data_IF_813590180204
#
_entry.id   IF_813590180204
#
_cell.length_a   1.000
_cell.length_b   1.000
_cell.length_c   1.000
_cell.angle_alpha   90.00
_cell.angle_beta   90.00
_cell.angle_gamma   90.00
#
_symmetry.space_group_name_H-M   'P 1'
#
loop_
_entity.id
_entity.type
_entity.pdbx_description
1 polymer ?
#
# COMPACT_ATOMS: atom_id res chain seq x y z
N UNK A 1 47.72 5.13 -1.51
CA UNK A 1 47.05 6.48 -2.76
C UNK A 1 45.88 6.41 -2.53
N UNK A 2 44.64 5.41 -2.71
CA UNK A 2 43.13 5.43 -2.43
C UNK A 2 43.00 6.55 -1.33
N UNK A 3 43.35 6.01 0.01
CA UNK A 3 43.16 6.65 1.40
C UNK A 3 43.41 8.50 0.97
N UNK A 4 44.68 8.52 0.56
CA UNK A 4 44.97 9.77 -0.26
C UNK A 4 43.95 10.86 -0.96
N UNK A 5 43.75 10.09 -1.86
CA UNK A 5 42.98 10.43 -2.96
C UNK A 5 41.52 10.60 -1.96
N UNK A 6 41.00 10.01 -1.24
CA UNK A 6 39.96 10.20 -0.88
C UNK A 6 39.84 11.70 -0.04
N UNK A 7 41.05 11.54 1.27
CA UNK A 7 41.17 12.52 2.04
C UNK A 7 41.65 14.28 1.31
N UNK A 8 42.10 13.89 -0.01
CA UNK A 8 41.98 15.62 -1.26
C UNK A 8 40.29 15.62 -1.76
N UNK A 9 39.85 14.63 -1.81
CA UNK A 9 38.31 14.69 -2.43
C UNK A 9 37.84 15.25 -1.39
N UNK A 10 37.76 14.85 0.19
CA UNK A 10 37.19 15.51 1.12
C UNK A 10 37.54 17.24 1.37
N UNK A 11 39.13 17.28 0.83
CA UNK A 11 39.51 18.49 1.25
C UNK A 11 39.05 19.71 0.47
N UNK A 12 38.66 19.51 -0.99
CA UNK A 12 38.35 20.48 -2.24
C UNK A 12 37.06 20.48 -1.70
N UNK A 13 35.96 19.26 -1.50
CA UNK A 13 34.64 19.47 -0.75
C UNK A 13 34.34 20.63 0.11
N UNK A 14 35.19 20.67 1.21
CA UNK A 14 35.31 21.91 1.99
C UNK A 14 35.85 23.31 1.50
N UNK A 15 36.87 22.97 0.72
CA UNK A 15 36.90 24.89 -0.04
C UNK A 15 35.94 25.23 -0.44
N UNK A 16 35.13 24.43 -1.48
CA UNK A 16 34.13 25.76 -1.98
C UNK A 16 32.58 24.66 -1.54
N UNK A 17 32.41 24.84 -0.74
CA UNK A 17 30.71 24.33 -0.15
C UNK A 17 29.48 24.55 -0.66
N UNK A 18 29.45 25.98 -1.05
CA UNK A 18 27.92 25.94 -1.65
C UNK A 18 27.73 25.22 -3.07
N UNK A 19 29.16 25.45 -4.07
CA UNK A 19 29.32 25.21 -5.31
C UNK A 19 28.99 23.33 -5.14
N UNK A 20 29.45 22.55 -4.44
CA UNK A 20 29.83 20.97 -4.03
C UNK A 20 27.92 21.04 -3.66
N UNK A 21 27.30 21.35 -2.27
CA UNK A 21 26.48 21.51 -1.86
C UNK A 21 25.27 21.29 -3.10
N UNK A 22 25.13 22.71 -4.02
CA UNK A 22 24.18 22.87 -5.17
C UNK A 22 24.38 21.53 -6.20
N UNK A 23 25.44 21.44 -6.76
CA UNK A 23 25.66 20.05 -7.51
C UNK A 23 24.97 18.86 -6.74
N UNK A 24 25.29 18.96 -5.73
CA UNK A 24 24.92 17.35 -5.09
C UNK A 24 23.57 17.41 -4.74
N UNK A 25 22.50 19.03 -4.95
CA UNK A 25 21.72 18.40 -4.91
C UNK A 25 20.21 17.87 -5.50
N UNK A 26 21.01 18.21 -6.90
CA UNK A 26 20.52 17.16 -7.86
C UNK A 26 20.57 15.70 -7.44
N UNK A 27 21.73 14.95 -6.96
CA UNK A 27 21.90 13.33 -7.15
C UNK A 27 21.02 13.45 -5.49
N UNK A 28 20.71 14.13 -4.60
CA UNK A 28 20.14 14.66 -3.39
C UNK A 28 18.76 14.01 -3.38
N UNK A 29 18.10 14.88 -4.32
CA UNK A 29 16.95 14.60 -4.84
C UNK A 29 16.37 13.50 -5.74
N UNK A 30 17.15 13.26 -6.72
CA UNK A 30 17.09 12.19 -7.01
C UNK A 30 17.31 11.00 -6.94
N UNK A 31 18.02 10.75 -6.14
CA UNK A 31 17.76 9.59 -5.00
C UNK A 31 16.82 9.37 -4.33
N UNK A 32 16.67 10.49 -3.20
CA UNK A 32 16.04 10.40 -2.34
C UNK A 32 14.61 10.53 -2.48
N UNK A 33 14.10 11.15 -4.04
CA UNK A 33 12.68 10.93 -4.33
C UNK A 33 12.70 9.23 -4.78
N UNK A 34 13.66 8.69 -5.41
CA UNK A 34 13.61 6.84 -5.35
C UNK A 34 12.98 6.26 -4.19
N UNK A 35 14.26 6.30 -3.16
CA UNK A 35 14.05 5.50 -2.18
C UNK A 35 12.73 6.05 -1.63
N UNK A 36 12.04 7.39 -1.83
CA UNK A 36 10.60 7.59 -0.97
C UNK A 36 9.54 6.83 -1.48
N UNK A 37 9.93 6.57 -2.84
CA UNK A 37 8.59 6.11 -3.94
C UNK A 37 8.80 4.32 -3.70
N UNK A 38 9.97 4.23 -3.31
CA UNK A 38 10.21 2.38 -3.15
C UNK A 38 9.87 2.37 -1.74
N UNK A 39 9.86 2.98 -0.60
CA UNK A 39 9.61 2.80 0.74
C UNK A 39 8.14 2.86 1.25
N UNK A 40 7.69 4.07 0.44
CA UNK A 40 6.40 4.19 0.67
C UNK A 40 5.62 2.80 -0.55
N UNK A 41 5.71 2.45 -1.74
CA UNK A 41 5.18 0.99 -2.03
C UNK A 41 5.27 0.21 -1.28
N UNK A 42 6.57 -0.39 -0.99
CA UNK A 42 6.67 -1.01 0.21
C UNK A 42 5.69 -1.25 1.47
N UNK A 43 5.46 -0.13 2.10
CA UNK A 43 4.75 0.06 3.12
C UNK A 43 3.38 -0.07 2.70
N UNK A 44 2.85 0.40 1.75
CA UNK A 44 1.58 0.45 1.26
C UNK A 44 1.41 -1.19 1.04
N UNK A 45 2.12 -2.04 0.44
CA UNK A 45 1.97 -3.90 -0.09
C UNK A 45 2.11 -4.21 1.06
N UNK A 46 2.76 -3.96 2.16
CA UNK A 46 2.77 -4.24 3.76
C UNK A 46 1.08 -4.55 4.43
N UNK A 47 1.20 -3.10 4.54
CA UNK A 47 -0.31 -2.70 4.83
C UNK A 47 -1.19 -3.42 4.50
N UNK A 48 -1.20 -3.78 3.42
CA UNK A 48 -2.40 -4.27 2.61
C UNK A 48 -2.10 -5.99 2.43
N UNK A 49 -1.15 -6.83 3.00
CA UNK A 49 -0.89 -8.20 2.80
C UNK A 49 -1.26 -8.08 4.56
N UNK A 50 -0.83 -6.94 5.41
CA UNK A 50 -1.19 -7.54 7.11
C UNK A 50 -2.46 -7.08 7.27
N UNK A 51 -3.52 -6.57 5.97
CA UNK A 51 -5.31 -6.49 6.18
C UNK A 51 -6.01 -7.83 6.34
N UNK A 52 -5.35 -8.45 4.83
CA UNK A 52 -6.03 -9.51 4.20
C UNK A 52 -5.47 -10.93 4.89
N UNK A 53 -3.79 -10.29 5.94
CA UNK A 53 -3.89 -11.66 6.92
C UNK A 53 -4.63 -11.75 7.41
N UNK A 54 -5.17 -11.29 7.82
CA UNK A 54 -6.74 -10.75 9.43
C UNK A 54 -7.73 -11.74 8.58
N UNK A 55 -7.85 -11.27 7.02
CA UNK A 55 -9.15 -11.45 6.45
C UNK A 55 -9.18 -12.80 5.68
N UNK A 56 -7.68 -13.55 5.52
CA UNK A 56 -7.59 -14.53 4.71
C UNK A 56 -7.73 -14.13 3.11
N UNK A 57 -6.76 -15.27 2.77
CA UNK A 57 -6.28 -14.41 0.87
C UNK A 57 -7.26 -15.40 0.11
N UNK A 58 -8.00 -16.50 0.67
CA UNK A 58 -9.57 -16.79 -0.06
C UNK A 58 -10.47 -15.97 0.04
N UNK A 59 -10.37 -15.09 0.70
CA UNK A 59 -11.82 -13.80 0.43
C UNK A 59 -11.94 -13.52 -1.16
N UNK A 60 -12.95 -14.07 -1.51
CA UNK A 60 -13.88 -13.18 -3.12
C UNK A 60 -15.01 -12.99 -2.78
N UNK A 61 -15.71 -11.82 -3.66
CA UNK A 61 -17.33 -11.80 -4.08
C UNK A 61 -17.09 -11.51 -5.52
N UNK A 62 -18.18 -12.35 -5.44
CA UNK A 62 -19.16 -12.20 -7.20
C UNK A 62 -19.90 -11.44 -7.31
N UNK A 63 -20.16 -10.49 -8.48
CA UNK A 63 -21.31 -9.85 -8.80
C UNK A 63 -21.22 -9.27 -10.48
N UNK A 64 -22.26 -8.59 -10.97
CA UNK A 64 -22.18 -7.82 -12.03
C UNK A 64 -20.70 -7.30 -12.63
N UNK A 65 -20.18 -7.23 -13.18
CA UNK A 65 -19.09 -6.41 -13.62
C UNK A 65 -19.62 -5.06 -13.32
N UNK A 66 -18.84 -3.70 -12.74
CA UNK A 66 -19.34 -2.37 -12.50
C UNK A 66 -18.83 -1.99 -13.58
N UNK A 67 -18.38 -2.27 -14.42
CA UNK A 67 -17.73 -1.55 -15.60
C UNK A 67 -18.91 -1.85 -17.13
N UNK A 68 -19.74 -2.99 -16.58
CA UNK A 68 -20.94 -2.62 -17.52
C UNK A 68 -22.02 -1.29 -17.96
N UNK A 69 -22.72 -1.19 -18.67
CA UNK A 69 -23.50 -0.18 -18.96
C UNK A 69 -24.89 -0.51 -17.96
N UNK A 70 -25.19 0.77 -17.72
CA UNK A 70 -26.55 0.75 -16.73
C UNK A 70 -27.66 0.05 -17.61
N UNK A 71 -27.81 0.75 -18.97
CA UNK A 71 -28.64 0.05 -19.67
C UNK A 71 -28.48 -1.29 -19.78
N UNK A 72 -27.36 -1.97 -19.87
CA UNK A 72 -27.57 -3.51 -20.20
C UNK A 72 -28.05 -4.26 -18.79
N UNK A 73 -27.88 -3.99 -17.99
CA UNK A 73 -28.58 -4.65 -16.74
C UNK A 73 -30.03 -4.68 -16.81
N UNK A 74 -30.13 -5.88 -15.67
CA UNK A 74 -31.13 -6.84 -16.26
C UNK A 74 -31.71 -7.25 -14.81
N UNK A 75 -32.92 -7.03 -13.93
CA UNK A 75 -33.51 -7.48 -13.12
C UNK A 75 -33.20 -8.57 -13.02
N UNK A 76 -33.09 -9.99 -13.86
CA UNK A 76 -32.95 -11.33 -13.47
C UNK A 76 -30.97 -11.15 -13.05
N UNK A 77 -30.22 -10.51 -13.54
CA UNK A 77 -28.81 -10.43 -12.78
C UNK A 77 -28.65 -10.44 -11.52
N UNK A 78 -29.42 -10.12 -10.79
CA UNK A 78 -29.34 -9.69 -9.17
C UNK A 78 -30.00 -11.39 -8.48
N UNK A 79 -28.90 -11.52 -7.68
CA UNK A 79 -29.12 -12.80 -7.21
C UNK A 79 -29.91 -13.17 -6.01
N UNK A 80 -30.86 -14.41 -6.54
CA UNK A 80 -31.92 -14.68 -5.33
C UNK A 80 -31.13 -15.10 -4.26
N UNK A 81 -32.48 -15.52 -3.53
CA UNK A 81 -32.05 -16.63 -2.36
C UNK A 81 -31.86 -17.75 -2.52
N UNK A 82 -32.68 -18.31 -3.77
CA UNK A 82 -32.72 -19.71 -4.68
C UNK A 82 -31.40 -19.65 -5.41
N UNK A 83 -30.61 -18.53 -6.06
CA UNK A 83 -29.51 -19.07 -6.58
C UNK A 83 -28.46 -18.80 -5.25
N UNK A 84 -28.47 -18.23 -4.27
CA UNK A 84 -27.69 -17.99 -2.78
C UNK A 84 -27.73 -19.93 -2.08
N UNK A 85 -28.65 -20.26 -2.54
CA UNK A 85 -28.92 -21.36 -1.70
C UNK A 85 -28.28 -22.63 -2.74
N UNK A 86 -29.01 -22.57 -3.92
CA UNK A 86 -28.41 -23.23 -4.81
C UNK A 86 -26.39 -23.24 -4.81
N UNK A 87 -25.97 -21.98 -4.53
CA UNK A 87 -24.03 -21.56 -4.49
C UNK A 87 -23.85 -22.86 -3.97
N UNK A 88 -24.48 -22.31 -2.56
CA UNK A 88 -23.91 -23.05 -1.18
C UNK A 88 -24.10 -24.46 -1.53
N UNK A 89 -24.92 -25.08 -1.92
CA UNK A 89 -24.51 -26.30 -2.71
C UNK A 89 -24.02 -27.28 -2.89
N UNK A 90 -23.47 -26.59 -4.18
CA UNK A 90 -22.86 -26.82 -5.67
C UNK A 90 -21.45 -26.41 -4.84
N UNK A 91 -21.24 -25.26 -4.32
CA UNK A 91 -19.59 -25.14 -3.83
C UNK A 91 -19.23 -25.15 -2.47
N UNK A 92 -20.37 -25.43 -1.57
CA UNK A 92 -20.31 -25.80 -0.24
C UNK A 92 -18.94 -26.48 0.41
N UNK A 93 -18.75 -27.63 -0.60
CA UNK A 93 -17.58 -28.33 -0.23
C UNK A 93 -16.04 -27.30 -0.20
N UNK A 94 -16.03 -26.72 -0.80
CA UNK A 94 -15.04 -26.05 -1.34
C UNK A 94 -14.73 -24.60 -0.76
N UNK A 95 -15.61 -24.00 0.09
CA UNK A 95 -15.97 -22.69 1.14
C UNK A 95 -16.20 -23.30 2.31
N UNK A 96 -15.69 -22.47 3.28
CA UNK A 96 -15.28 -21.94 4.86
C UNK A 96 -16.41 -20.85 4.95
N UNK A 97 -16.92 -20.21 4.61
CA UNK A 97 -18.21 -19.23 4.25
C UNK A 97 -18.95 -18.62 3.05
N UNK A 98 -20.01 -18.52 3.25
CA UNK A 98 -20.53 -17.67 2.33
C UNK A 98 -21.92 -16.58 2.89
N UNK A 99 -21.60 -15.55 2.70
CA UNK A 99 -22.95 -15.12 2.47
C UNK A 99 -23.19 -13.97 1.52
N UNK A 100 -24.42 -13.09 1.42
CA UNK A 100 -25.38 -12.16 0.68
C UNK A 100 -24.57 -10.64 0.92
N UNK A 101 -23.90 -10.74 2.00
CA UNK A 101 -23.21 -8.94 2.72
C UNK A 101 -24.70 -8.17 2.91
N UNK A 102 -25.89 -8.36 3.07
CA UNK A 102 -26.86 -8.01 3.27
C UNK A 102 -26.94 -6.41 4.47
N UNK A 103 -27.14 -5.31 4.37
CA UNK A 103 -26.99 -4.29 4.68
C UNK A 103 -27.89 -3.21 4.81
N UNK A 104 -28.05 -2.95 6.05
CA UNK A 104 -29.58 -1.48 6.28
C UNK A 104 -28.86 -0.73 7.16
N UNK A 105 -29.20 0.63 6.50
CA UNK A 105 -29.24 1.50 7.71
C UNK A 105 -30.17 1.83 8.90
N UNK A 106 -30.58 1.74 9.92
CA UNK A 106 -31.72 2.10 10.38
C UNK A 106 -31.22 3.03 11.43
N UNK A 107 -32.42 3.75 12.04
CA UNK A 107 -32.57 4.48 13.65
C UNK A 107 -32.95 3.86 14.55
N UNK A 108 -32.06 4.21 15.30
CA UNK A 108 -32.69 3.16 16.88
C UNK A 108 -32.31 4.19 17.55
N UNK A 109 -33.91 3.65 18.31
CA UNK A 109 -34.05 4.63 19.67
C UNK A 109 -34.26 4.33 21.44
N UNK A 110 -32.94 4.07 22.17
CA UNK A 110 -33.21 3.66 23.50
C UNK A 110 -33.31 5.17 24.67
N UNK A 111 -34.44 5.26 25.33
CA UNK A 111 -34.56 6.40 25.71
C UNK A 111 -34.48 7.23 25.40
N UNK A 112 -33.72 8.02 25.55
CA UNK A 112 -33.50 9.68 25.49
C UNK A 112 -32.70 9.58 24.14
N UNK A 113 -31.54 8.36 24.17
CA UNK A 113 -30.51 8.51 22.91
C UNK A 113 -31.34 7.97 21.07
N UNK A 114 -30.73 8.62 20.48
CA UNK A 114 -30.77 8.43 19.18
C UNK A 114 -29.42 8.42 18.63
N UNK A 115 -29.72 7.05 17.51
CA UNK A 115 -28.05 6.59 16.85
C UNK A 115 -29.02 5.91 15.81
N UNK A 116 -27.96 6.36 14.14
CA UNK A 116 -28.28 6.20 13.62
C UNK A 116 -27.48 4.62 13.05
N UNK A 117 -27.68 3.16 12.68
CA UNK A 117 -26.87 2.36 13.36
C UNK A 117 -26.83 1.45 11.79
N UNK A 118 -25.82 1.04 11.41
CA UNK A 118 -25.32 0.07 10.45
C UNK A 118 -26.10 -1.40 10.46
N UNK A 119 -26.84 -2.22 10.26
CA UNK A 119 -26.76 -3.39 10.28
C UNK A 119 -25.85 -4.25 9.40
N UNK A 120 -25.41 -5.26 9.50
CA UNK A 120 -24.93 -5.66 8.49
C UNK A 120 -25.34 -7.69 8.93
N UNK A 121 -25.85 -7.89 8.13
CA UNK A 121 -26.34 -9.77 7.91
C UNK A 121 -25.11 -10.44 8.16
N UNK A 122 -25.11 -11.45 8.12
CA UNK A 122 -23.68 -12.15 8.64
C UNK A 122 -24.10 -13.67 8.92
N UNK A 123 -23.30 -14.79 7.76
CA UNK A 123 -23.83 -16.09 8.74
C UNK A 123 -23.06 -16.15 10.00
N UNK A 124 -23.34 -17.42 10.58
CA UNK A 124 -23.18 -17.54 12.44
C UNK A 124 -21.83 -17.71 12.64
N UNK A 125 -20.85 -18.03 11.54
CA UNK A 125 -19.29 -18.70 11.65
C UNK A 125 -18.44 -16.93 10.81
N UNK A 126 -18.88 -16.35 10.84
CA UNK A 126 -18.63 -15.03 10.39
C UNK A 126 -17.01 -14.00 11.29
N UNK A 127 -17.04 -14.73 12.55
CA UNK A 127 -15.96 -14.52 13.64
C UNK A 127 -15.01 -15.16 13.72
N UNK A 128 -15.01 -16.49 12.62
CA UNK A 128 -13.73 -16.86 12.02
C UNK A 128 -13.18 -16.20 10.99
N UNK A 129 -13.94 -15.34 10.49
CA UNK A 129 -13.57 -15.10 8.98
C UNK A 129 -13.00 -12.96 9.63
N UNK A 130 -13.08 -12.65 10.39
CA UNK A 130 -13.00 -11.17 10.72
C UNK A 130 -12.35 -10.91 12.15
N UNK A 131 -11.77 -10.02 12.18
CA UNK A 131 -10.82 -10.20 13.71
C UNK A 131 -11.70 -9.05 14.45
N UNK A 132 -12.82 -9.65 15.16
CA UNK A 132 -13.29 -8.94 16.58
C UNK A 132 -12.40 -9.58 17.43
N UNK A 133 -12.49 -8.66 18.66
CA UNK A 133 -12.45 -9.14 19.97
C UNK A 133 -13.94 -8.83 20.49
N UNK A 134 -14.41 -10.03 21.13
CA UNK A 134 -15.67 -10.28 21.61
C UNK A 134 -15.28 -9.64 23.14
N UNK A 135 -15.53 -8.68 23.76
CA UNK A 135 -15.59 -7.98 25.08
C UNK A 135 -16.94 -8.70 25.78
N UNK A 136 -17.74 -9.11 25.38
CA UNK A 136 -19.07 -9.55 26.51
C UNK A 136 -20.02 -10.32 25.22
N UNK A 137 -20.62 -11.24 26.11
CA UNK A 137 -21.60 -12.09 25.30
C UNK A 137 -21.10 -13.40 24.58
N UNK A 138 -21.77 -13.58 23.67
CA UNK A 138 -21.21 -15.10 22.58
C UNK A 138 -21.70 -14.86 21.28
N UNK A 139 -21.22 -15.23 20.07
CA UNK A 139 -21.56 -15.32 18.70
C UNK A 139 -22.48 -15.86 18.86
N UNK A 140 -23.15 -15.63 17.27
CA UNK A 140 -24.10 -16.21 16.40
C UNK A 140 -24.02 -17.59 17.37
N UNK A 141 -24.82 -18.33 16.95
CA UNK A 141 -25.52 -20.14 16.71
C UNK A 141 -25.63 -20.34 15.60
N UNK A 142 -25.38 -21.50 14.60
CA UNK A 142 -26.49 -21.89 13.52
C UNK A 142 -28.13 -21.64 13.59
N UNK A 143 -28.36 -21.92 15.23
CA UNK A 143 -29.83 -21.85 15.23
C UNK A 143 -30.41 -20.17 15.03
N UNK A 144 -29.35 -19.37 15.89
CA UNK A 144 -29.90 -17.74 15.54
C UNK A 144 -29.73 -17.44 14.05
N UNK A 145 -29.55 -18.09 13.46
CA UNK A 145 -29.41 -17.57 12.01
C UNK A 145 -30.37 -18.24 11.28
N UNK A 146 -30.50 -19.93 11.45
CA UNK A 146 -31.52 -20.69 10.37
C UNK A 146 -32.96 -20.21 11.07
N UNK A 147 -33.61 -19.70 12.47
CA UNK A 147 -34.47 -19.49 13.05
C UNK A 147 -34.80 -18.19 13.15
N UNK A 148 -33.98 -17.02 12.51
CA UNK A 148 -34.29 -15.90 12.15
C UNK A 148 -34.52 -15.49 13.37
N UNK A 149 -33.83 -15.41 14.65
CA UNK A 149 -33.47 -14.97 15.92
C UNK A 149 -33.13 -13.34 15.76
N UNK A 150 -34.31 -12.38 16.24
CA UNK A 150 -33.74 -10.84 16.36
C UNK A 150 -32.62 -11.17 17.38
N UNK A 151 -31.57 -11.50 16.99
CA UNK A 151 -30.16 -10.89 18.21
C UNK A 151 -29.29 -10.08 17.39
N UNK A 152 -28.35 -9.31 18.16
CA UNK A 152 -27.37 -8.58 17.42
C UNK A 152 -26.15 -8.74 18.31
N UNK A 153 -25.31 -8.53 17.37
CA UNK A 153 -23.93 -8.22 18.04
C UNK A 153 -23.50 -6.79 17.84
N UNK A 154 -23.23 -5.94 18.88
CA UNK A 154 -23.30 -4.28 18.53
C UNK A 154 -21.52 -3.70 19.02
N UNK A 155 -21.08 -3.31 18.07
CA UNK A 155 -19.71 -2.66 18.98
C UNK A 155 -19.69 -1.85 19.77
N UNK A 156 -18.38 -1.69 20.49
CA UNK A 156 -18.55 -0.75 21.72
C UNK A 156 -18.77 0.57 22.05
N UNK A 157 -18.65 0.87 20.47
CA UNK A 157 -19.09 2.59 20.56
C UNK A 157 -20.74 2.79 20.59
N UNK A 158 -21.41 1.76 19.78
CA UNK A 158 -22.86 1.93 19.55
C UNK A 158 -23.81 1.47 21.10
N UNK A 159 -22.39 0.25 21.68
CA UNK A 159 -23.13 -0.27 22.94
C UNK A 159 -23.09 1.38 24.17
N UNK A 160 -21.88 2.18 24.36
CA UNK A 160 -21.84 3.82 24.74
C UNK A 160 -22.28 4.47 24.59
N UNK A 161 -23.27 4.69 23.15
CA UNK A 161 -23.78 5.74 22.55
C UNK A 161 -25.48 5.28 23.21
N UNK A 162 -25.91 4.12 22.74
CA UNK A 162 -27.42 3.64 22.98
C UNK A 162 -27.38 3.66 24.79
N UNK A 163 -26.40 2.87 25.07
CA UNK A 163 -26.94 2.38 26.20
C UNK A 163 -25.73 2.85 27.72
N UNK A 164 -24.96 3.91 27.53
CA UNK A 164 -24.07 4.21 28.09
C UNK A 164 -23.74 3.42 28.92
N UNK A 165 -22.94 1.84 28.67
CA UNK A 165 -22.01 1.40 29.27
C UNK A 165 -21.45 0.42 27.68
N UNK A 166 -20.05 -0.29 28.18
CA UNK A 166 -20.15 -1.39 27.39
C UNK A 166 -20.30 -2.58 28.10
N UNK A 167 -20.86 -3.28 28.60
CA UNK A 167 -21.81 -4.18 29.17
C UNK A 167 -23.40 -4.07 28.67
N UNK A 168 -23.75 -4.10 27.72
CA UNK A 168 -25.05 -4.26 27.18
C UNK A 168 -25.74 -5.26 26.80
N UNK A 169 -24.80 -6.46 26.55
CA UNK A 169 -25.03 -7.63 26.49
C UNK A 169 -26.60 -8.15 27.91
N UNK A 170 -27.88 -8.73 26.85
CA UNK A 170 -28.67 -8.49 27.56
C UNK A 170 -29.52 -7.89 27.04
N UNK A 171 -29.23 -6.41 26.91
CA UNK A 171 -30.07 -4.79 26.55
C UNK A 171 -31.32 -5.44 25.55
N UNK A 172 -32.21 -4.74 25.33
CA UNK A 172 -32.91 -4.52 23.44
C UNK A 172 -32.90 -3.08 23.09
N UNK A 173 -32.95 -3.24 22.22
CA UNK A 173 -33.16 -1.92 21.12
C UNK A 173 -34.42 -2.20 20.00
N UNK A 174 -35.31 -1.49 19.62
CA UNK A 174 -36.24 -1.71 19.08
C UNK A 174 -35.51 -0.42 17.39
N UNK A 175 -36.13 -1.03 16.96
CA UNK A 175 -35.55 -0.79 15.15
C UNK A 175 -36.74 -0.63 14.63
N UNK A 176 -37.02 0.20 13.45
CA UNK A 176 -38.31 -0.07 12.57
C UNK A 176 -37.25 -0.61 11.13
N UNK A 177 -37.70 -1.69 10.44
CA UNK A 177 -37.17 -2.19 9.81
C UNK A 177 -38.15 -2.92 8.79
N UNK A 178 -37.89 -1.97 7.54
CA UNK A 178 -38.85 -2.52 6.69
C UNK A 178 -40.61 -2.07 6.70
N UNK A 179 -40.98 -1.02 7.38
CA UNK A 179 -42.19 -0.83 8.55
C UNK A 179 -42.64 -1.84 9.36
N UNK A 180 -41.72 -3.00 9.86
CA UNK A 180 -42.00 -3.30 11.07
C UNK A 180 -41.00 -3.39 11.75
N UNK A 181 -41.61 -3.27 13.49
CA UNK A 181 -40.94 -3.06 14.53
C UNK A 181 -40.55 -4.01 14.96
N UNK A 182 -38.92 -4.09 15.00
CA UNK A 182 -38.36 -5.36 15.66
C UNK A 182 -37.98 -4.89 16.95
N UNK A 183 -37.50 -6.22 17.61
CA UNK A 183 -37.21 -6.18 18.88
C UNK A 183 -35.72 -6.92 19.22
N UNK A 184 -35.02 -5.75 18.90
CA UNK A 184 -33.42 -6.64 18.81
C UNK A 184 -32.62 -6.96 20.24
N UNK A 185 -32.42 -8.27 20.99
CA UNK A 185 -31.67 -9.15 22.21
C UNK A 185 -30.16 -8.61 21.78
N UNK A 186 -29.47 -7.17 22.09
CA UNK A 186 -27.59 -7.87 22.26
C UNK A 186 -27.23 -9.60 23.15
N UNK A 187 -26.66 -10.16 21.96
CA UNK A 187 -26.15 -11.17 22.43
C UNK A 187 -24.55 -11.01 22.69
N UNK A 188 -23.87 -9.61 22.34
CA UNK A 188 -22.75 -9.70 22.65
C UNK A 188 -22.57 -8.29 22.29
N UNK A 189 -21.00 -7.90 22.45
CA UNK A 189 -20.57 -6.24 22.47
C UNK A 189 -19.42 -6.89 22.09
N UNK A 190 -18.80 -6.00 21.00
CA UNK A 190 -17.14 -6.57 20.84
C UNK A 190 -16.71 -5.14 20.14
N UNK A 191 -15.48 -4.92 20.04
CA UNK A 191 -14.29 -4.41 19.34
C UNK A 191 -13.72 -4.77 18.23
N UNK A 192 -13.62 -3.57 16.50
CA UNK A 192 -12.87 -4.15 15.99
C UNK A 192 -10.95 -3.69 16.14
N UNK A 193 -10.23 -4.42 15.99
CA UNK A 193 -8.82 -4.05 16.23
C UNK A 193 -8.54 -3.75 14.72
N UNK A 194 -9.26 -2.34 14.31
CA UNK A 194 -8.80 -1.89 13.04
C UNK A 194 -7.45 -1.23 12.94
N UNK A 195 -7.01 -1.59 12.39
CA UNK A 195 -5.46 -0.84 11.48
C UNK A 195 -5.35 0.47 11.81
N UNK A 196 -4.62 1.10 11.78
CA UNK A 196 -4.47 2.77 11.60
C UNK A 196 -4.76 3.22 10.49
N UNK A 197 -4.52 2.40 9.60
CA UNK A 197 -4.92 2.97 7.87
C UNK A 197 -7.07 2.82 7.87
N UNK A 198 -7.34 1.74 8.58
CA UNK A 198 -9.15 1.70 8.59
C UNK A 198 -9.54 3.01 9.36
N UNK A 199 -8.65 2.74 10.48
CA UNK A 199 -8.83 4.52 11.40
C UNK A 199 -9.00 5.58 10.51
N UNK A 200 -8.47 5.48 9.76
CA UNK A 200 -7.82 7.01 8.70
C UNK A 200 -8.95 6.98 7.73
N UNK A 201 -8.77 5.55 7.19
CA UNK A 201 -10.31 5.80 6.07
C UNK A 201 -11.04 5.88 6.47
N UNK A 202 -12.05 4.68 7.44
CA UNK A 202 -13.12 5.04 8.02
C UNK A 202 -13.52 6.06 9.46
N UNK A 203 -12.52 7.52 9.63
CA UNK A 203 -12.31 8.57 10.06
C UNK A 203 -13.61 9.53 10.80
N UNK A 204 -14.62 9.15 10.02
CA UNK A 204 -15.74 9.92 10.06
C UNK A 204 -17.01 9.45 10.05
N UNK A 205 -17.06 7.55 10.06
CA UNK A 205 -18.17 6.98 10.12
C UNK A 205 -18.52 6.54 11.73
N UNK A 206 -17.52 6.89 12.74
CA UNK A 206 -17.27 7.36 14.09
C UNK A 206 -18.87 7.33 14.95
N UNK A 207 -19.65 8.58 14.24
CA UNK A 207 -20.78 8.97 14.59
C UNK A 207 -21.72 7.92 14.15
N UNK A 208 -22.08 7.25 13.34
CA UNK A 208 -22.89 6.06 13.54
C UNK A 208 -22.55 4.75 14.07
N UNK A 209 -23.24 3.91 14.53
CA UNK A 209 -23.75 2.77 15.35
C UNK A 209 -22.86 1.94 14.53
N UNK A 210 -22.91 0.57 14.77
CA UNK A 210 -22.42 -0.92 13.97
C UNK A 210 -23.17 -1.59 14.90
N UNK A 211 -23.56 -2.94 14.10
CA UNK A 211 -24.46 -4.40 14.43
C UNK A 211 -24.12 -4.86 13.40
N UNK A 212 -23.84 -6.53 14.22
CA UNK A 212 -24.02 -7.46 12.99
C UNK A 212 -25.38 -7.92 13.36
N UNK A 213 -25.97 -8.89 12.69
CA UNK A 213 -27.29 -9.39 13.21
C UNK A 213 -27.67 -10.79 11.78
N UNK A 214 -28.32 -11.85 12.42
CA UNK A 214 -28.29 -13.14 11.10
C UNK A 214 -28.47 -12.50 9.87
N UNK A 215 -27.82 -12.82 8.86
CA UNK A 215 -28.50 -12.39 7.45
C UNK A 215 -29.46 -12.41 7.05
N UNK A 216 -30.34 -13.82 7.36
CA UNK A 216 -31.68 -14.18 7.28
C UNK A 216 -32.85 -12.85 7.49
N UNK A 217 -32.10 -12.04 8.65
CA UNK A 217 -33.32 -11.56 9.27
C UNK A 217 -33.28 -10.18 8.10
N UNK A 218 -32.32 -9.71 7.32
CA UNK A 218 -31.84 -8.85 6.56
C UNK A 218 -32.69 -8.93 5.09
N UNK A 219 -32.50 -10.47 4.94
CA UNK A 219 -33.21 -11.32 3.58
C UNK A 219 -33.83 -11.32 3.60
N UNK A 220 -35.00 -11.13 2.95
CA UNK A 220 -36.71 -11.83 2.42
C UNK A 220 -36.41 -12.68 1.70
N UNK A 221 -37.56 -13.69 1.64
CA UNK A 221 -37.78 -14.56 0.09
C UNK A 221 -37.78 -14.23 -0.85
N UNK A 222 -38.18 -12.95 -1.10
CA UNK A 222 -38.59 -12.28 -2.47
C UNK A 222 -37.36 -10.79 -2.37
N UNK A 223 -36.18 -11.08 -2.11
CA UNK A 223 -35.34 -10.02 -1.65
C UNK A 223 -33.96 -11.02 -2.86
N UNK A 224 -33.75 -9.60 -3.99
CA UNK A 224 -32.53 -10.01 -4.81
C UNK A 224 -31.57 -8.93 -3.78
N UNK A 225 -30.43 -9.64 -4.54
CA UNK A 225 -28.99 -8.87 -4.20
C UNK A 225 -27.90 -9.32 -5.32
N UNK A 226 -26.93 -7.80 -5.16
CA UNK A 226 -26.00 -7.96 -6.32
C UNK A 226 -24.65 -8.46 -5.49
N UNK A 227 -24.60 -9.14 -5.47
CA UNK A 227 -23.35 -9.78 -3.99
C UNK A 227 -23.59 -10.80 -2.96
N UNK A 228 -22.29 -12.08 -3.71
CA UNK A 228 -22.04 -13.08 -2.99
C UNK A 228 -20.92 -12.94 -2.55
N UNK A 229 -20.67 -12.88 -1.32
CA UNK A 229 -19.10 -13.12 -0.85
C UNK A 229 -18.99 -14.36 -0.22
N UNK A 230 -17.94 -14.71 -0.52
CA UNK A 230 -17.06 -16.27 0.11
C UNK A 230 -15.79 -16.71 0.58
N UNK A 231 -15.49 -17.57 0.76
CA UNK A 231 -14.30 -17.55 1.37
C UNK A 231 -13.99 -18.99 1.02
N UNK A 232 -12.71 -19.22 0.49
CA UNK A 232 -12.63 -20.75 -0.14
C UNK A 232 -12.03 -21.29 1.22
N UNK A 233 -11.44 -22.44 0.93
CA UNK A 233 -10.98 -23.21 2.05
C UNK A 233 -9.30 -22.43 2.06
N UNK A 234 -9.22 -22.89 3.72
CA UNK A 234 -8.31 -21.46 4.81
C UNK A 234 -7.10 -22.44 3.74
N UNK A 235 -6.64 -23.73 2.89
CA UNK A 235 -5.67 -24.34 2.86
C UNK A 235 -5.65 -24.18 1.35
N UNK A 236 -6.47 -23.91 0.70
CA UNK A 236 -6.22 -23.19 -0.89
C UNK A 236 -5.04 -22.29 -0.94
N UNK A 237 -4.52 -23.14 -2.11
CA UNK A 237 -3.50 -22.24 -2.89
C UNK A 237 -3.90 -21.39 -3.78
N UNK A 238 -3.36 -20.61 -4.19
CA UNK A 238 -4.15 -19.41 -5.25
C UNK A 238 -4.60 -19.75 -6.50
N UNK A 239 -3.61 -21.06 -7.00
CA UNK A 239 -4.50 -21.86 -8.40
C UNK A 239 -5.92 -22.83 -7.87
N UNK A 240 -5.26 -23.05 -6.42
CA UNK A 240 -6.83 -23.51 -6.03
C UNK A 240 -8.32 -22.18 -6.24
N UNK A 241 -7.30 -21.45 -5.77
CA UNK A 241 -9.19 -20.08 -5.80
C UNK A 241 -9.31 -19.74 -6.68
N UNK A 242 -8.36 -19.67 -7.64
CA UNK A 242 -8.31 -18.78 -8.95
C UNK A 242 -9.71 -19.84 -10.26
N UNK A 243 -8.83 -21.30 -9.61
CA UNK A 243 -9.83 -22.37 -10.15
C UNK A 243 -11.28 -22.37 -9.77
N UNK A 244 -11.70 -21.91 -8.42
CA UNK A 244 -13.09 -22.03 -8.19
C UNK A 244 -13.58 -20.65 -8.63
N UNK A 245 -13.04 -19.82 -8.45
CA UNK A 245 -13.23 -18.45 -8.91
C UNK A 245 -14.28 -18.67 -10.46
N UNK A 246 -12.81 -19.18 -11.34
CA UNK A 246 -13.76 -19.80 -13.00
C UNK A 246 -14.95 -20.56 -12.74
N UNK A 247 -14.63 -21.48 -11.70
CA UNK A 247 -16.11 -22.39 -12.03
C UNK A 247 -17.39 -21.45 -11.31
N UNK A 248 -17.23 -20.81 -10.69
CA UNK A 248 -18.33 -19.82 -9.94
C UNK A 248 -18.67 -19.03 -10.97
N UNK A 249 -17.86 -18.63 -11.72
CA UNK A 249 -18.10 -17.40 -12.91
C UNK A 249 -18.77 -17.53 -13.91
N UNK A 250 -18.69 -19.48 -14.24
CA UNK A 250 -18.93 -20.28 -15.31
C UNK A 250 -20.55 -20.58 -15.10
N UNK A 251 -20.68 -20.80 -13.79
CA UNK A 251 -21.79 -21.17 -13.21
C UNK A 251 -22.93 -20.07 -12.97
N UNK A 252 -22.98 -18.79 -12.93
CA UNK A 252 -23.60 -17.80 -12.98
C UNK A 252 -24.07 -17.38 -14.54
N UNK A 253 -22.70 -17.62 -15.27
CA UNK A 253 -22.82 -17.05 -16.74
C UNK A 253 -23.95 -18.15 -17.25
N UNK A 254 -24.22 -19.19 -16.73
CA UNK A 254 -24.78 -20.53 -17.03
C UNK A 254 -26.38 -20.14 -16.79
N UNK A 255 -26.64 -19.73 -15.10
CA UNK A 255 -27.76 -19.66 -14.68
C UNK A 255 -28.42 -18.49 -15.21
N UNK A 256 -27.56 -17.53 -15.26
CA UNK A 256 -28.32 -16.07 -15.31
C UNK A 256 -28.23 -15.84 -17.17
N UNK A 257 -27.63 -16.68 -17.67
CA UNK A 257 -27.99 -16.84 -19.18
C UNK A 257 -27.15 -15.16 -19.75
N UNK A 258 -25.65 -14.86 -18.93
CA UNK A 258 -24.99 -13.94 -19.50
C UNK A 258 -23.60 -14.62 -20.01
N UNK A 259 -22.59 -13.67 -20.35
CA UNK A 259 -21.15 -14.16 -20.54
C UNK A 259 -20.22 -14.09 -19.45
N UNK A 260 -19.40 -15.01 -19.71
CA UNK A 260 -18.43 -15.06 -18.19
C UNK A 260 -17.69 -12.96 -17.76
N UNK A 261 -17.78 -12.53 -19.35
CA UNK A 261 -17.04 -11.18 -18.79
C UNK A 261 -18.11 -10.50 -17.93
N UNK A 262 -19.37 -10.45 -18.34
CA UNK A 262 -20.22 -9.99 -17.49
C UNK A 262 -20.23 -9.83 -16.08
N UNK A 263 -19.31 -10.99 -15.35
CA UNK A 263 -19.46 -11.27 -13.79
C UNK A 263 -18.16 -10.71 -13.75
N UNK A 264 -18.30 -9.69 -12.59
CA UNK A 264 -17.00 -9.34 -11.74
C UNK A 264 -16.66 -10.61 -10.54
N UNK A 265 -15.38 -10.94 -10.50
CA UNK A 265 -14.77 -11.51 -8.83
C UNK A 265 -13.69 -10.56 -8.97
N UNK A 266 -14.80 -10.26 -7.49
CA UNK A 266 -13.54 -9.25 -6.42
C UNK A 266 -12.51 -10.28 -5.65
N UNK A 267 -11.22 -10.14 -5.87
CA UNK A 267 -10.69 -10.87 -5.16
C UNK A 267 -9.27 -9.97 -4.37
N UNK A 268 -9.25 -10.64 -3.06
CA UNK A 268 -7.97 -9.99 -2.40
C UNK A 268 -6.58 -9.95 -3.62
N UNK A 269 -6.39 -10.66 -4.19
CA UNK A 269 -5.68 -11.08 -5.51
C UNK A 269 -5.72 -9.82 -6.31
N UNK A 270 -6.77 -9.83 -6.99
CA UNK A 270 -6.85 -8.98 -7.84
C UNK A 270 -6.43 -7.57 -6.83
N UNK A 271 -7.37 -6.96 -5.88
CA UNK A 271 -6.93 -5.66 -5.83
C UNK A 271 -5.60 -5.64 -5.38
N UNK A 272 -4.80 -6.51 -4.52
CA UNK A 272 -3.21 -6.66 -4.53
C UNK A 272 -2.79 -6.54 -5.69
N UNK A 273 -2.82 -6.68 -7.10
CA UNK A 273 -2.80 -6.20 -8.29
C UNK A 273 -2.68 -5.20 -8.78
N UNK A 274 -4.04 -4.43 -8.40
CA UNK A 274 -4.23 -3.21 -9.19
C UNK A 274 -3.56 -2.43 -8.33
N UNK A 275 -3.18 -2.83 -6.63
CA UNK A 275 -2.31 -2.12 -5.92
C UNK A 275 -0.48 -1.62 -6.71
N UNK A 276 -0.49 -3.12 -7.00
CA UNK A 276 0.98 -3.62 -7.71
C UNK A 276 1.05 -2.28 -8.87
N UNK A 277 0.14 -2.86 -10.03
CA UNK A 277 -0.05 -1.96 -10.86
C UNK A 277 -0.24 -0.54 -10.92
N UNK A 278 -0.82 0.70 -9.70
CA UNK A 278 -1.04 1.61 -9.53
C UNK A 278 0.48 2.15 -8.83
N UNK A 279 1.10 1.19 -8.05
CA UNK A 279 2.50 1.68 -7.47
C UNK A 279 3.53 1.53 -8.55
N UNK A 280 3.39 0.66 -9.75
CA UNK A 280 4.09 0.62 -10.96
C UNK A 280 4.05 1.77 -11.53
N UNK A 281 2.99 2.27 -12.05
CA UNK A 281 2.96 3.22 -12.92
C UNK A 281 3.49 4.56 -12.05
N UNK A 282 3.24 4.75 -10.56
CA UNK A 282 3.93 5.75 -9.62
C UNK A 282 5.33 5.96 -9.63
N UNK A 283 5.75 4.80 -9.36
CA UNK A 283 7.18 4.40 -9.43
C UNK A 283 7.83 5.07 -10.69
N UNK A 284 7.06 4.08 -11.90
CA UNK A 284 7.90 4.63 -13.39
C UNK A 284 7.86 6.34 -13.53
N UNK A 285 6.59 6.70 -12.81
CA UNK A 285 6.74 8.72 -13.23
C UNK A 285 7.84 9.46 -12.54
N UNK A 286 8.08 8.86 -11.00
CA UNK A 286 8.93 9.36 -10.17
C UNK A 286 10.13 8.76 -10.45
N UNK A 287 10.72 7.75 -10.88
CA UNK A 287 11.64 7.26 -11.39
C UNK A 287 12.36 8.08 -13.12
N UNK A 288 11.53 8.80 -13.70
CA UNK A 288 11.81 9.32 -14.71
C UNK A 288 12.01 10.79 -14.43
N UNK A 289 11.66 11.70 -13.25
CA UNK A 289 11.78 12.74 -12.50
C UNK A 289 13.38 12.80 -11.90
N UNK A 290 13.34 11.58 -11.32
CA UNK A 290 14.75 10.92 -10.49
C UNK A 290 15.30 11.09 -11.67
N UNK A 291 15.40 10.34 -13.03
CA UNK A 291 17.07 10.10 -14.11
C UNK A 291 17.04 11.48 -14.62
N UNK A 292 15.96 12.70 -14.48
CA UNK A 292 16.22 13.98 -14.72
C UNK A 292 17.26 14.62 -14.00
N UNK A 293 16.98 14.38 -12.71
CA UNK A 293 17.45 14.92 -11.48
C UNK A 293 18.80 14.91 -11.61
N UNK A 294 18.74 13.33 -11.50
CA UNK A 294 20.17 13.02 -11.67
C UNK A 294 20.98 13.12 -13.17
N UNK A 295 20.43 13.73 -14.11
CA UNK A 295 21.38 13.92 -15.49
C UNK A 295 21.67 15.50 -15.41
N UNK A 296 21.00 16.13 -14.37
CA UNK A 296 21.42 17.31 -14.22
C UNK A 296 22.14 17.44 -12.78
N UNK A 297 21.97 16.62 -12.18
CA UNK A 297 23.11 16.48 -11.57
C UNK A 297 24.98 16.20 -11.19
N UNK A 298 24.56 15.16 -12.17
CA UNK A 298 26.05 14.62 -13.63
C UNK A 298 26.14 15.92 -13.89
N UNK A 299 25.55 16.48 -15.00
CA UNK A 299 26.02 17.77 -15.39
C UNK A 299 26.70 18.91 -14.47
N UNK A 300 26.11 18.87 -13.03
CA UNK A 300 26.95 19.74 -12.04
C UNK A 300 27.95 19.48 -11.71
N UNK A 301 28.52 17.81 -11.31
CA UNK A 301 29.69 17.59 -11.52
C UNK A 301 30.55 17.53 -12.57
N UNK A 302 30.22 17.09 -13.71
CA UNK A 302 31.33 17.96 -14.64
C UNK A 302 31.50 19.06 -14.95
N UNK A 303 30.80 20.31 -14.51
CA UNK A 303 31.20 21.90 -14.89
C UNK A 303 32.10 21.87 -13.58
N UNK A 304 31.74 21.32 -12.63
CA UNK A 304 32.82 21.68 -11.01
C UNK A 304 34.02 21.10 -11.51
N UNK A 305 34.01 19.83 -12.45
CA UNK A 305 35.26 18.76 -12.02
C UNK A 305 36.36 19.75 -13.24
N UNK A 306 35.92 20.36 -14.25
CA UNK A 306 35.76 20.99 -15.24
C UNK A 306 37.14 22.66 -14.87
N UNK A 307 36.24 22.53 -14.15
CA UNK A 307 36.47 24.28 -13.31
C UNK A 307 37.62 23.99 -12.31
N UNK A 308 37.67 22.91 -11.43
CA UNK A 308 38.65 21.88 -10.71
C UNK A 308 39.93 21.65 -11.46
N UNK A 309 40.11 21.23 -12.99
CA UNK A 309 40.66 20.86 -13.33
C UNK A 309 41.66 21.94 -13.96
N UNK A 310 40.92 23.54 -14.13
CA UNK A 310 41.58 24.44 -14.81
C UNK A 310 42.43 25.09 -13.54
N UNK A 311 41.85 25.21 -12.17
CA UNK A 311 41.75 25.73 -11.23
C UNK A 311 43.38 25.18 -10.71
N UNK A 312 43.60 23.59 -10.51
CA UNK A 312 44.87 22.55 -10.34
C UNK A 312 45.79 22.26 -11.61
N UNK A 313 45.86 22.68 -12.61
CA UNK A 313 46.68 22.78 -13.63
C UNK A 313 48.18 22.91 -13.65
N UNK A 314 48.20 23.86 -12.91
CA UNK A 314 49.67 23.79 -12.18
C UNK A 314 50.37 22.82 -11.36
N UNK A 315 49.12 22.08 -10.56
CA UNK A 315 49.55 21.21 -9.51
C UNK A 315 49.90 20.09 -10.34
N UNK A 316 48.80 19.35 -11.53
CA UNK A 316 48.66 18.40 -12.06
C UNK A 316 50.03 18.80 -12.91
N UNK A 317 50.22 19.50 -13.58
CA UNK A 317 51.76 19.94 -14.75
C UNK A 317 52.83 19.26 -13.24
N UNK A 318 53.04 20.18 -12.01
CA UNK A 318 54.04 19.73 -10.84
C UNK A 318 54.10 18.03 -11.01
N UNK A 319 52.79 17.59 -10.97
CA UNK A 319 52.82 15.72 -10.70
C UNK A 319 53.13 14.92 -11.84
N UNK A 320 52.88 15.65 -12.99
CA UNK A 320 53.69 14.75 -14.09
C UNK A 320 54.94 15.07 -14.69
N UNK A 321 55.53 16.20 -14.28
CA UNK A 321 57.26 16.40 -14.11
C UNK A 321 57.47 15.52 -13.03
N UNK A 322 56.92 14.88 -12.38
CA UNK A 322 57.58 14.25 -11.14
C UNK A 322 57.22 12.67 -11.33
N UNK A 323 56.73 11.89 -12.40
CA UNK A 323 56.39 11.26 -12.66
C UNK A 323 54.91 10.79 -13.29
N UNK A 324 54.10 11.11 -12.69
CA UNK A 324 52.89 10.40 -12.44
C UNK A 324 52.35 9.86 -13.82
N UNK A 325 51.51 8.89 -14.25
CA UNK A 325 51.37 8.49 -14.97
C UNK A 325 49.59 9.28 -15.73
N UNK A 326 49.51 8.70 -16.61
CA UNK A 326 47.98 9.51 -17.40
C UNK A 326 47.09 9.01 -16.58
N UNK A 327 47.24 7.29 -16.24
CA UNK A 327 46.02 6.69 -15.35
C UNK A 327 46.22 7.13 -14.44
N UNK A 328 47.22 7.32 -13.62
CA UNK A 328 47.17 8.05 -12.01
C UNK A 328 46.11 9.15 -11.79
N UNK A 329 46.44 10.11 -12.84
CA UNK A 329 45.91 10.96 -12.80
C UNK A 329 43.97 10.72 -13.04
N UNK A 330 43.79 9.66 -14.14
CA UNK A 330 42.31 9.99 -14.04
C UNK A 330 42.17 9.35 -12.96
N UNK A 331 42.45 8.18 -12.78
CA UNK A 331 41.84 7.50 -11.37
C UNK A 331 41.45 8.17 -10.06
N UNK A 332 42.40 9.09 -10.21
CA UNK A 332 42.50 9.95 -9.31
C UNK A 332 40.98 10.82 -9.22
N UNK A 333 40.75 11.54 -10.40
CA UNK A 333 39.46 12.27 -10.95
C UNK A 333 37.85 11.74 -10.90
N UNK A 334 38.53 10.51 -11.14
CA UNK A 334 37.12 9.64 -11.05
C UNK A 334 36.43 8.97 -9.92
N UNK A 335 38.19 8.85 -8.78
CA UNK A 335 37.63 8.76 -7.28
C UNK A 335 36.97 9.72 -6.97
N UNK A 336 37.47 10.94 -7.23
CA UNK A 336 36.80 12.28 -6.51
C UNK A 336 35.41 12.86 -7.21
N UNK A 337 34.94 12.49 -8.23
CA UNK A 337 33.64 12.30 -8.71
C UNK A 337 32.75 11.46 -8.46
N UNK A 338 33.33 9.97 -8.10
CA UNK A 338 32.58 8.91 -7.52
C UNK A 338 31.75 9.16 -5.74
N UNK A 339 32.61 10.13 -5.18
CA UNK A 339 32.93 10.18 -3.72
C UNK A 339 32.08 11.13 -3.63
N UNK A 340 31.97 12.37 -4.81
CA UNK A 340 31.04 13.29 -4.73
C UNK A 340 29.60 13.08 -4.20
N UNK A 341 29.33 12.01 -5.60
CA UNK A 341 28.20 11.45 -6.22
C UNK A 341 27.95 10.55 -4.78
N UNK A 342 28.85 9.77 -4.69
CA UNK A 342 28.00 8.74 -3.22
C UNK A 342 27.48 9.20 -1.88
N UNK A 343 28.45 10.68 -1.47
CA UNK A 343 28.55 11.82 -0.62
C UNK A 343 26.53 11.91 -0.86
N UNK A 344 26.48 12.57 -1.86
CA UNK A 344 25.34 12.84 -2.26
C UNK A 344 24.12 11.62 -1.79
N UNK A 345 24.52 11.13 -2.64
CA UNK A 345 23.56 9.57 -3.04
C UNK A 345 23.25 9.38 -1.16
N UNK A 346 24.38 9.43 -0.31
CA UNK A 346 24.04 8.97 1.06
C UNK A 346 23.55 9.79 1.96
N UNK A 347 23.43 11.48 1.24
CA UNK A 347 22.80 12.65 2.18
C UNK A 347 21.55 12.30 1.48
N UNK A 348 21.06 12.15 0.54
CA UNK A 348 19.75 12.01 -0.36
C UNK A 348 19.03 10.98 0.33
N UNK A 349 19.63 9.53 0.81
CA UNK A 349 19.24 8.57 1.43
C UNK A 349 18.84 8.66 2.62
N UNK A 350 19.41 9.71 3.65
CA UNK A 350 19.27 10.15 5.30
C UNK A 350 18.12 10.86 5.15
N UNK A 351 18.18 11.97 4.49
CA UNK A 351 16.75 12.69 4.35
C UNK A 351 15.42 11.84 4.19
N UNK A 352 15.57 11.23 2.71
CA UNK A 352 14.86 10.68 2.51
C UNK A 352 14.07 9.81 3.46
N UNK A 353 14.39 9.35 4.28
CA UNK A 353 14.46 8.22 4.69
C UNK A 353 13.97 8.54 6.33
N UNK A 354 14.69 9.90 6.92
CA UNK A 354 14.28 10.69 7.28
C UNK A 354 12.49 11.07 7.15
N UNK A 355 12.36 11.49 5.94
CA UNK A 355 11.28 12.20 5.69
C UNK A 355 9.92 11.62 5.88
N UNK A 356 10.41 9.82 5.14
CA UNK A 356 9.29 9.00 4.86
C UNK A 356 8.69 8.43 6.35
N UNK A 357 9.64 8.33 7.24
CA UNK A 357 9.83 7.82 8.77
C UNK A 357 9.14 8.86 9.24
N UNK A 358 9.02 9.90 9.50
CA UNK A 358 8.10 11.42 9.93
C UNK A 358 6.88 11.30 9.53
N UNK A 359 6.56 11.42 8.12
CA UNK A 359 5.22 11.21 7.82
C UNK A 359 4.44 10.06 8.00
N UNK A 360 5.44 8.54 8.14
CA UNK A 360 4.69 7.58 8.78
C UNK A 360 4.31 7.76 9.77
N UNK A 361 4.83 8.59 10.53
CA UNK A 361 4.16 8.52 12.21
C UNK A 361 3.24 9.44 12.21
N UNK A 362 3.16 10.27 11.38
CA UNK A 362 2.27 11.03 11.26
C UNK A 362 0.58 10.38 10.87
N UNK A 363 0.94 9.88 10.33
CA UNK A 363 -0.23 8.78 10.03
C UNK A 363 -0.14 7.52 10.60
N UNK A 364 0.76 7.16 11.45
CA UNK A 364 0.69 5.96 12.25
C UNK A 364 0.78 4.92 11.25
N UNK A 365 1.68 4.57 10.77
CA UNK A 365 1.69 3.57 9.58
C UNK A 365 3.16 2.91 9.65
N UNK A 366 3.78 1.69 9.52
CA UNK A 366 4.98 1.39 9.27
C UNK A 366 5.86 1.40 8.35
N UNK A 367 6.98 1.95 8.05
CA UNK A 367 7.86 1.88 7.22
C UNK A 367 8.85 1.16 7.07
N UNK A 368 9.19 0.59 5.85
CA UNK A 368 10.00 -0.46 5.60
C UNK A 368 11.23 0.07 4.31
N UNK A 369 12.18 0.25 4.94
CA UNK A 369 13.18 0.71 4.23
C UNK A 369 14.16 -0.53 4.31
N UNK A 370 14.18 -1.17 3.06
CA UNK A 370 15.23 -2.13 3.40
C UNK A 370 16.57 -2.08 2.77
N UNK A 371 17.48 -2.37 3.78
CA UNK A 371 18.84 -1.99 3.49
C UNK A 371 20.05 -2.64 2.30
N UNK A 372 18.92 -3.23 1.38
CA UNK A 372 19.34 -3.75 0.23
C UNK A 372 18.83 -2.45 -0.79
N UNK A 373 18.04 -1.75 -1.01
CA UNK A 373 17.73 -0.81 -1.84
C UNK A 373 18.75 0.39 -1.12
N UNK A 374 19.18 0.75 -0.01
CA UNK A 374 19.61 1.49 0.12
C UNK A 374 21.42 1.50 -0.34
N UNK A 375 21.53 0.31 -0.52
CA UNK A 375 23.00 -0.12 -0.32
C UNK A 375 23.16 0.32 -2.27
N UNK A 376 22.12 -0.31 -3.15
CA UNK A 376 22.06 -0.16 -4.56
C UNK A 376 22.03 1.64 -4.73
N UNK A 377 21.42 2.45 -4.18
CA UNK A 377 20.90 3.71 -4.10
C UNK A 377 22.52 4.80 -4.19
N UNK A 378 23.20 3.65 -3.04
CA UNK A 378 24.25 4.37 -3.15
C UNK A 378 25.55 4.32 -3.92
N UNK A 379 25.68 2.77 -4.49
CA UNK A 379 26.19 2.26 -5.58
C UNK A 379 25.40 2.81 -7.31
N UNK A 380 24.71 3.19 -7.49
CA UNK A 380 24.58 4.03 -8.50
C UNK A 380 24.54 5.04 -8.74
N UNK A 381 24.28 5.89 -7.32
CA UNK A 381 25.58 7.22 -7.45
C UNK A 381 26.94 6.92 -7.66
N UNK A 382 27.35 6.63 -6.97
CA UNK A 382 28.63 6.70 -7.45
C UNK A 382 29.32 6.02 -8.93
N UNK A 383 28.68 5.02 -9.64
CA UNK A 383 28.29 5.03 -10.59
C UNK A 383 27.90 6.14 -11.60
N UNK A 384 26.92 7.18 -10.98
CA UNK A 384 26.47 8.58 -11.95
C UNK A 384 27.77 9.28 -11.68
N UNK A 385 28.31 9.63 -10.58
CA UNK A 385 29.77 10.39 -10.42
C UNK A 385 30.70 10.23 -11.42
N UNK A 386 31.16 8.93 -11.42
CA UNK A 386 32.13 7.89 -12.50
C UNK A 386 31.89 8.97 -13.75
N UNK A 387 30.67 8.22 -14.46
CA UNK A 387 30.00 8.68 -15.83
C UNK A 387 30.24 10.00 -15.79
N UNK A 388 29.70 11.03 -15.56
CA UNK A 388 29.54 12.50 -15.76
C UNK A 388 31.56 12.60 -15.33
N UNK A 389 31.77 11.83 -14.55
CA UNK A 389 33.58 12.84 -14.84
C UNK A 389 34.43 11.79 -15.35
N UNK A 390 34.11 11.15 -16.29
CA UNK A 390 35.28 10.36 -17.69
C UNK A 390 35.99 11.77 -18.36
N UNK A 391 34.58 12.73 -18.47
CA UNK A 391 34.94 13.50 -19.40
C UNK A 391 36.44 14.67 -18.73
N UNK A 392 35.99 15.11 -18.08
CA UNK A 392 36.87 16.04 -17.01
C UNK A 392 38.41 15.43 -16.53
N UNK A 393 38.14 14.47 -16.25
CA UNK A 393 38.90 13.54 -15.84
C UNK A 393 39.81 12.65 -16.91
N UNK A 394 39.60 12.86 -18.11
CA UNK A 394 40.32 12.44 -19.51
C UNK A 394 40.97 13.58 -20.08
N UNK A 395 40.13 15.08 -19.82
CA UNK A 395 40.93 16.29 -20.12
C UNK A 395 41.99 16.72 -18.94
N UNK A 396 42.01 16.55 -17.90
CA UNK A 396 42.69 16.52 -16.39
C UNK A 396 44.08 15.67 -17.08
N UNK A 397 43.77 14.73 -17.15
CA UNK A 397 45.19 13.44 -17.85
C UNK A 397 45.49 14.06 -19.25
N UNK A 398 44.92 14.83 -20.17
CA UNK A 398 46.20 15.00 -21.11
C UNK A 398 46.70 16.30 -21.69
N UNK A 399 46.47 17.00 -20.44
CA UNK A 399 47.12 18.06 -20.35
C UNK A 399 48.72 18.13 -19.85
N UNK A 400 49.49 18.75 -21.33
CA UNK A 400 50.79 18.93 -20.89
C UNK A 400 51.28 19.93 -20.00
N UNK A 401 52.21 18.93 -19.12
CA UNK A 401 52.96 19.16 -18.61
C UNK A 401 54.28 20.63 -18.62
N UNK A 402 54.27 20.87 -19.62
CA UNK A 402 55.25 22.02 -19.55
C UNK A 402 54.28 23.04 -19.96
N UNK A 403 52.88 23.06 -20.68
CA UNK A 403 51.75 24.07 -20.62
C UNK A 403 51.13 24.35 -19.23
N UNK A 404 50.97 23.35 -18.52
CA UNK A 404 50.61 23.72 -17.38
C UNK A 404 51.29 23.92 -16.69
N UNK A 405 53.01 24.48 -16.90
CA UNK A 405 53.36 25.21 -15.42
C UNK A 405 54.19 26.38 -16.16
N UNK A 406 53.68 26.93 -17.10
CA UNK A 406 53.53 27.92 -17.25
C UNK A 406 52.32 28.92 -17.61
N UNK A 407 51.06 27.95 -16.99
CA UNK A 407 49.80 28.69 -16.60
C UNK A 407 50.08 29.65 -15.67
N UNK A 408 49.78 30.69 -15.62
CA UNK A 408 49.74 31.56 -14.07
C UNK A 408 49.04 31.85 -13.47
#
# INVERSE_FOLDING_TARGET
MFLENVKMALGSLRANKLRSLLTMLGIIIGIGSVISIVSIGDSIRKMFSDLYKNYGVTQAAIMINPSMDWNDLRESDEFTLDDFNNFKRIFGSRLDYADNTPYESIDVKVGRNRLKVGLSGVEYNFTDFQPLKILNGRTFSEKDVGERKPVAMISENTALKLFGTENATGKHFRADFRGEVQDFSVIAVYRKDLSPIEKLLMGSQDKNGEAFVPWTILTGPADTFSTIRYYGKKNFTVEEMNSLNTDIKNYFSRVKNRKPEDWYISSVQDEMKQVDGFMGGLSAAIGGIAAISLLVGGIGIMNIMLVTVTERTRELGIRKALGASREDILVQFLTESALLSALGGLIGVILASTLVHLGAMAFNMTVVVKPAIVIIAVVFSAIVGVFFGIYPANKAAKEDPIVALRYE
#
